data_IF_763977997275
#
_entry.id   IF_763977997275
#
_cell.length_a   1.000
_cell.length_b   1.000
_cell.length_c   1.000
_cell.angle_alpha   90.00
_cell.angle_beta   90.00
_cell.angle_gamma   90.00
#
_symmetry.space_group_name_H-M   'P 1'
#
loop_
_entity.id
_entity.type
_entity.pdbx_description
1 polymer ?
#
# COMPACT_ATOMS: atom_id res chain seq x y z
N UNK A 1 -1.93 -16.43 2.61
CA UNK A 1 -2.61 -15.50 1.75
C UNK A 1 -1.48 -14.91 1.17
N UNK A 2 -0.75 -13.78 1.73
CA UNK A 2 0.24 -13.26 1.03
C UNK A 2 1.59 -14.02 1.02
N UNK A 3 2.28 -14.85 1.90
CA UNK A 3 3.29 -15.97 1.52
C UNK A 3 2.79 -16.95 0.66
N UNK A 4 1.46 -17.30 -0.13
CA UNK A 4 1.01 -18.33 -0.94
C UNK A 4 1.16 -17.73 -2.30
N UNK A 5 1.14 -16.52 -2.35
CA UNK A 5 1.32 -15.99 -3.74
C UNK A 5 2.88 -15.30 -3.64
N UNK A 6 4.22 -16.07 -3.24
CA UNK A 6 5.20 -15.44 -3.34
C UNK A 6 5.76 -14.33 -2.51
N UNK A 7 4.92 -13.39 -1.63
CA UNK A 7 5.45 -12.14 -1.06
C UNK A 7 6.34 -12.93 -0.20
N UNK A 8 7.58 -12.17 0.44
CA UNK A 8 8.54 -11.93 1.50
C UNK A 8 7.99 -11.34 2.50
N UNK A 9 7.75 -11.95 3.65
CA UNK A 9 7.17 -11.03 5.12
C UNK A 9 8.33 -10.92 5.97
N UNK A 10 8.53 -9.39 6.38
CA UNK A 10 9.43 -8.76 6.87
C UNK A 10 8.39 -8.83 8.42
N UNK A 11 8.27 -8.93 9.82
CA UNK A 11 7.39 -8.75 10.82
C UNK A 11 8.31 -7.75 11.82
N UNK A 12 7.67 -6.34 12.24
CA UNK A 12 8.30 -5.56 12.33
C UNK A 12 7.26 -5.45 13.88
N UNK A 13 8.52 -4.61 15.18
CA UNK A 13 8.04 -5.02 16.53
C UNK A 13 6.40 -4.19 16.52
N UNK A 14 5.45 -5.08 17.05
CA UNK A 14 3.97 -4.73 17.05
C UNK A 14 3.60 -3.52 17.92
N UNK A 15 4.65 -3.07 18.64
CA UNK A 15 4.08 -1.99 19.21
C UNK A 15 4.50 -0.31 18.58
N UNK A 16 5.69 -1.08 17.96
CA UNK A 16 5.55 0.70 16.97
C UNK A 16 4.54 0.78 15.96
N UNK A 17 3.46 -0.35 15.77
CA UNK A 17 2.60 -0.25 14.82
C UNK A 17 2.43 -0.36 13.32
N UNK A 18 2.00 0.82 12.39
CA UNK A 18 2.07 1.05 11.22
C UNK A 18 3.19 1.71 10.91
N UNK A 19 3.82 3.00 11.75
CA UNK A 19 4.83 4.19 11.66
C UNK A 19 6.20 2.99 12.70
N UNK A 20 6.35 1.99 12.31
CA UNK A 20 7.20 0.69 12.39
C UNK A 20 7.45 0.23 11.09
N UNK A 21 5.98 -0.27 11.16
CA UNK A 21 6.05 -1.37 9.24
C UNK A 21 6.98 -0.12 8.29
N UNK A 22 6.27 1.71 8.54
CA UNK A 22 6.65 1.90 7.15
C UNK A 22 8.32 2.80 7.48
N UNK A 23 8.88 2.42 8.40
CA UNK A 23 10.79 3.09 9.25
C UNK A 23 10.85 1.72 8.45
N UNK A 24 10.59 0.45 8.44
CA UNK A 24 11.11 -0.47 8.29
C UNK A 24 11.31 -1.23 6.80
N UNK A 25 10.10 -0.46 6.13
CA UNK A 25 10.13 -0.65 4.41
C UNK A 25 10.97 0.59 3.78
N UNK A 26 11.47 1.59 4.66
CA UNK A 26 12.23 2.79 4.31
C UNK A 26 13.62 2.41 4.63
N UNK A 27 13.61 1.74 5.52
CA UNK A 27 15.53 0.85 5.34
C UNK A 27 15.67 -0.10 4.49
N UNK A 28 14.39 -0.98 4.17
CA UNK A 28 14.72 -1.88 3.15
C UNK A 28 14.96 -1.31 2.11
N UNK A 29 14.18 0.20 1.18
CA UNK A 29 14.13 0.53 -0.12
C UNK A 29 15.21 0.95 -0.04
N UNK A 30 16.42 1.16 1.31
CA UNK A 30 17.58 1.87 0.71
C UNK A 30 18.98 0.46 0.35
N UNK A 31 18.54 -0.67 1.05
CA UNK A 31 19.33 -1.81 1.17
C UNK A 31 19.41 -2.72 -0.51
N UNK A 32 17.71 -2.63 -0.71
CA UNK A 32 17.53 -3.22 -2.15
C UNK A 32 17.72 -2.58 -3.29
N UNK A 33 17.88 -2.78 -4.34
CA UNK A 33 18.23 -2.39 -5.27
C UNK A 33 16.98 -2.26 -6.17
N UNK A 34 16.87 -1.25 -6.68
CA UNK A 34 15.52 -0.86 -7.71
C UNK A 34 14.40 -0.95 -6.98
N UNK A 35 14.24 -1.11 -5.25
CA UNK A 35 13.36 -0.80 -4.55
C UNK A 35 12.15 0.12 -5.02
N UNK A 36 10.69 0.00 -5.07
CA UNK A 36 9.89 0.70 -5.00
C UNK A 36 9.03 0.66 -3.75
N UNK A 37 8.37 1.71 -3.39
CA UNK A 37 7.78 1.77 -1.86
C UNK A 37 6.52 2.66 -2.78
N UNK A 38 5.46 1.86 -2.75
CA UNK A 38 3.97 2.58 -3.49
C UNK A 38 3.18 3.51 -2.53
N UNK A 39 3.77 3.71 -1.31
CA UNK A 39 3.55 4.67 -0.53
C UNK A 39 1.75 4.95 -0.70
N UNK A 40 0.96 4.13 -0.11
CA UNK A 40 -0.30 3.98 -0.18
C UNK A 40 -0.61 4.86 0.73
N UNK A 41 -0.14 5.43 1.76
CA UNK A 41 -0.37 6.96 2.80
C UNK A 41 -0.18 8.52 2.38
N UNK A 42 0.32 8.62 1.25
CA UNK A 42 1.46 9.59 0.50
C UNK A 42 1.09 9.52 -0.74
N UNK A 43 1.10 8.43 -1.32
CA UNK A 43 0.90 8.60 -3.13
C UNK A 43 -0.62 9.24 -3.52
N UNK A 44 -0.95 10.29 -4.03
CA UNK A 44 -2.06 10.82 -4.46
C UNK A 44 -2.96 9.77 -5.59
N UNK A 45 -2.13 8.72 -6.23
CA UNK A 45 -2.80 7.86 -6.99
C UNK A 45 -3.85 6.94 -6.21
N UNK A 46 -3.41 6.90 -4.74
CA UNK A 46 -4.56 6.09 -4.01
C UNK A 46 -5.90 6.64 -4.13
N UNK A 47 -6.29 7.74 -3.77
CA UNK A 47 -7.46 8.39 -3.67
C UNK A 47 -7.65 9.03 -5.07
N UNK A 48 -6.58 9.05 -6.65
CA UNK A 48 -7.00 8.87 -7.78
C UNK A 48 -7.62 7.58 -8.40
N UNK A 49 -7.58 6.61 -7.60
CA UNK A 49 -7.62 4.95 -8.16
C UNK A 49 -9.34 4.91 -8.13
N UNK A 50 -9.62 5.43 -6.80
CA UNK A 50 -11.03 4.97 -6.10
C UNK A 50 -11.87 5.94 -6.63
N UNK A 51 -11.03 7.38 -7.06
CA UNK A 51 -12.00 8.24 -7.94
C UNK A 51 -12.40 7.54 -9.25
N UNK A 52 -11.55 7.51 -9.97
CA UNK A 52 -11.51 6.63 -11.26
C UNK A 52 -12.48 4.90 -11.29
N UNK A 53 -12.18 4.64 -10.31
CA UNK A 53 -12.77 3.54 -10.41
C UNK A 53 -13.91 3.29 -9.38
N UNK A 54 -13.45 3.00 -7.89
CA UNK A 54 -15.11 2.89 -7.42
C UNK A 54 -16.19 3.86 -7.09
N UNK A 55 -15.48 5.58 -7.10
CA UNK A 55 -17.21 6.57 -7.35
C UNK A 55 -17.61 6.38 -8.43
N UNK A 56 -16.88 5.50 -9.71
CA UNK A 56 -17.70 5.81 -10.99
C UNK A 56 -18.81 4.49 -10.82
N UNK A 57 -18.09 3.16 -10.51
CA UNK A 57 -18.97 2.10 -9.66
C UNK A 57 -20.36 2.19 -9.56
N UNK A 58 -19.98 3.31 -8.00
CA UNK A 58 -21.61 3.48 -7.45
C UNK A 58 -22.14 4.50 -8.23
N UNK A 59 -21.62 5.61 -9.22
CA UNK A 59 -22.47 6.58 -9.62
C UNK A 59 -23.29 5.70 -10.46
N UNK A 60 -22.65 4.61 -11.38
CA UNK A 60 -23.00 3.94 -12.39
C UNK A 60 -24.51 2.88 -11.75
N UNK A 61 -24.10 2.63 -10.64
CA UNK A 61 -24.69 1.61 -9.70
C UNK A 61 -26.47 2.38 -9.25
N UNK A 62 -26.10 3.74 -9.08
CA UNK A 62 -27.13 4.17 -7.95
C UNK A 62 -27.90 5.33 -9.48
N UNK A 63 -27.39 5.08 -10.26
CA UNK A 63 -28.38 5.89 -11.82
C UNK A 63 -28.10 6.98 -11.82
N UNK A 64 -26.53 7.66 -11.33
CA UNK A 64 -26.79 9.27 -10.81
C UNK A 64 -27.13 9.42 -9.82
#
# INVERSE_FOLDING_TARGET
LMKAYGAELVLTDGKKGMKGAIEKADELAKEIPHAFIPGQFVNPANPAAHRKTTGKEIWEDTDG
#
